data_IF_253202494619
#
_entry.id   IF_253202494619
#
_cell.length_a   1.000
_cell.length_b   1.000
_cell.length_c   1.000
_cell.angle_alpha   90.00
_cell.angle_beta   90.00
_cell.angle_gamma   90.00
#
_symmetry.space_group_name_H-M   'P 1'
#
loop_
_entity.id
_entity.type
_entity.pdbx_description
1 polymer ?
#
# COMPACT_ATOMS: atom_id res chain seq x y z
N UNK A 1 -48.18 61.47 -7.32
CA UNK A 1 -46.70 61.52 -7.90
C UNK A 1 -45.89 60.54 -7.51
N UNK A 2 -45.58 59.66 -8.59
CA UNK A 2 -44.24 59.22 -9.23
C UNK A 2 -42.92 59.16 -7.93
N UNK A 3 -41.71 58.27 -7.83
CA UNK A 3 -41.91 56.96 -9.13
C UNK A 3 -40.38 56.67 -8.34
N UNK A 4 -39.93 55.28 -8.78
CA UNK A 4 -38.91 54.63 -8.45
C UNK A 4 -37.98 55.08 -7.32
N UNK A 5 -36.84 54.35 -7.17
CA UNK A 5 -36.24 52.82 -7.81
C UNK A 5 -35.86 51.60 -7.07
N UNK A 6 -36.07 50.67 -8.11
CA UNK A 6 -35.45 49.12 -7.47
C UNK A 6 -34.10 49.27 -7.57
N UNK A 7 -33.50 48.23 -7.06
CA UNK A 7 -32.54 47.35 -7.64
C UNK A 7 -31.14 47.50 -6.70
N UNK A 8 -31.25 46.99 -5.87
CA UNK A 8 -29.46 45.62 -5.77
C UNK A 8 -29.77 44.70 -4.91
N UNK A 9 -29.97 43.56 -6.00
CA UNK A 9 -30.29 42.00 -6.30
C UNK A 9 -28.34 41.94 -6.01
N UNK A 10 -28.08 40.65 -5.92
CA UNK A 10 -27.06 40.62 -6.05
C UNK A 10 -25.87 40.63 -4.90
N UNK A 11 -25.03 40.01 -3.88
CA UNK A 11 -24.55 38.47 -4.13
C UNK A 11 -23.62 38.87 -4.55
N UNK A 12 -22.14 38.12 -3.64
CA UNK A 12 -22.22 36.75 -2.78
C UNK A 12 -21.92 36.31 -1.77
N UNK A 13 -22.98 35.40 -1.16
CA UNK A 13 -22.58 34.77 0.07
C UNK A 13 -21.93 33.33 -1.29
N UNK A 14 -20.75 33.05 -1.40
CA UNK A 14 -19.81 31.83 -1.61
C UNK A 14 -18.11 32.57 -1.28
N UNK A 15 -17.27 32.30 0.02
CA UNK A 15 -16.87 31.94 0.72
C UNK A 15 -16.92 30.32 0.77
N UNK A 16 -16.49 29.70 -0.77
CA UNK A 16 -15.93 28.46 -1.18
C UNK A 16 -15.34 27.72 -0.09
N UNK A 17 -15.85 27.06 0.78
CA UNK A 17 -14.87 26.16 1.18
C UNK A 17 -13.68 25.04 0.38
N UNK A 18 -12.35 26.37 0.99
CA UNK A 18 -11.34 25.80 0.53
C UNK A 18 -10.89 24.98 1.38
N UNK A 19 -11.76 24.00 1.66
CA UNK A 19 -11.21 22.14 1.99
C UNK A 19 -10.44 22.01 0.58
N UNK A 20 -9.20 22.30 0.72
CA UNK A 20 -8.14 21.50 0.13
C UNK A 20 -8.86 20.12 0.43
N UNK A 21 -9.16 19.55 0.05
CA UNK A 21 -9.22 17.90 0.18
C UNK A 21 -7.56 17.53 0.67
N UNK A 22 -7.68 16.77 2.39
CA UNK A 22 -6.66 16.21 2.58
C UNK A 22 -6.88 15.07 1.19
N UNK A 23 -6.20 14.75 0.35
CA UNK A 23 -6.79 13.63 -0.78
C UNK A 23 -6.09 12.69 0.63
N UNK A 24 -6.87 11.43 0.28
CA UNK A 24 -7.09 10.42 1.34
C UNK A 24 -5.68 9.74 1.06
N UNK A 25 -4.61 9.32 2.35
CA UNK A 25 -3.62 8.77 2.14
C UNK A 25 -3.89 7.50 1.51
N UNK A 26 -3.10 7.32 0.32
CA UNK A 26 -3.78 6.50 -0.47
C UNK A 26 -2.46 6.12 -1.57
N UNK A 27 -2.70 5.19 -2.33
CA UNK A 27 -1.86 4.49 -3.20
C UNK A 27 -2.21 3.36 -3.81
N UNK A 28 -1.19 2.47 -4.45
CA UNK A 28 -1.25 1.56 -5.07
C UNK A 28 -0.08 0.84 -4.61
N UNK A 29 -0.51 -0.77 -4.28
CA UNK A 29 0.35 -1.71 -4.09
C UNK A 29 0.45 -3.19 -5.13
N UNK A 30 1.75 -3.32 -5.03
CA UNK A 30 1.16 -4.75 -6.13
C UNK A 30 2.67 -5.64 -5.22
N UNK A 31 2.10 -6.75 -5.80
CA UNK A 31 3.06 -7.96 -5.76
C UNK A 31 3.69 -8.16 -6.99
N UNK A 32 5.10 -7.78 -7.03
CA UNK A 32 5.73 -8.67 -8.18
C UNK A 32 6.22 -10.02 -8.70
N UNK A 33 5.36 -10.79 -9.43
CA UNK A 33 5.77 -11.87 -10.33
C UNK A 33 6.73 -11.85 -11.12
N UNK A 34 8.01 -12.71 -10.89
CA UNK A 34 9.14 -12.65 -11.85
C UNK A 34 9.23 -14.00 -12.60
N UNK A 35 8.29 -14.44 -12.53
CA UNK A 35 7.91 -15.56 -13.46
C UNK A 35 9.42 -16.98 -13.54
N UNK A 36 9.99 -16.75 -12.61
CA UNK A 36 11.28 -17.95 -12.18
C UNK A 36 11.07 -18.37 -10.69
N UNK A 37 10.42 -18.42 -10.15
CA UNK A 37 10.41 -18.84 -8.88
C UNK A 37 10.37 -20.21 -8.85
N UNK A 38 11.64 -20.96 -9.12
CA UNK A 38 11.73 -22.69 -9.25
C UNK A 38 11.38 -23.02 -7.81
N UNK A 39 11.45 -21.87 -6.93
CA UNK A 39 10.76 -22.66 -5.23
C UNK A 39 9.72 -21.88 -4.50
N UNK A 40 8.64 -22.45 -4.72
CA UNK A 40 7.86 -21.48 -3.87
C UNK A 40 7.61 -20.97 -2.52
N UNK A 41 9.06 -21.06 -2.67
CA UNK A 41 9.21 -20.34 -0.89
C UNK A 41 10.08 -19.46 -0.79
N UNK A 42 9.71 -18.41 -2.06
CA UNK A 42 10.20 -16.93 -1.46
C UNK A 42 9.05 -16.05 -2.11
N UNK A 43 9.22 -14.79 -0.79
CA UNK A 43 8.31 -13.85 -0.86
C UNK A 43 8.48 -12.92 -2.03
N UNK A 44 7.71 -12.31 -2.42
CA UNK A 44 7.36 -11.18 -4.02
C UNK A 44 8.24 -10.08 -3.94
N UNK A 45 8.72 -9.45 -4.68
CA UNK A 45 8.80 -8.17 -4.59
C UNK A 45 7.87 -7.03 -3.99
N UNK A 46 7.77 -6.35 -3.10
CA UNK A 46 6.48 -4.81 -3.51
C UNK A 46 6.86 -4.11 -4.05
N UNK A 47 5.83 -3.63 -5.17
CA UNK A 47 5.81 -2.27 -5.67
C UNK A 47 4.92 -1.50 -4.97
N UNK A 48 5.07 -0.32 -4.34
CA UNK A 48 4.46 0.72 -3.56
C UNK A 48 4.65 1.84 -4.16
N UNK A 49 3.54 2.72 -4.44
CA UNK A 49 3.49 3.81 -5.19
C UNK A 49 2.15 4.72 -4.12
N UNK A 50 2.66 5.45 -3.45
CA UNK A 50 1.82 6.61 -2.70
C UNK A 50 1.15 8.17 -3.47
N UNK A 51 0.71 8.62 -2.87
CA UNK A 51 -0.04 9.76 -2.55
C UNK A 51 0.47 10.95 -2.02
N UNK A 52 1.14 11.93 -2.60
CA UNK A 52 1.71 12.98 -1.62
C UNK A 52 2.77 12.40 -0.86
N UNK A 53 2.53 13.27 0.49
CA UNK A 53 3.65 13.52 1.08
C UNK A 53 4.11 12.09 2.65
N UNK A 54 2.70 11.27 2.42
CA UNK A 54 2.46 10.52 3.40
C UNK A 54 3.36 8.76 3.23
N UNK A 55 4.56 8.90 3.19
CA UNK A 55 5.50 7.84 2.29
C UNK A 55 5.32 6.58 3.75
N UNK A 56 5.64 5.42 3.04
CA UNK A 56 5.16 4.09 4.00
C UNK A 56 5.98 4.28 5.01
N UNK A 57 5.26 3.62 6.09
CA UNK A 57 6.00 3.76 7.78
C UNK A 57 5.87 2.61 7.81
N UNK A 58 5.34 1.47 7.56
CA UNK A 58 4.54 0.34 8.08
C UNK A 58 4.29 -0.64 7.05
N UNK A 59 4.61 -1.90 7.07
CA UNK A 59 3.98 -3.31 6.20
C UNK A 59 3.91 -3.74 7.03
N UNK A 60 2.63 -4.45 7.15
CA UNK A 60 1.82 -5.91 7.80
C UNK A 60 2.11 -7.13 6.69
N UNK A 61 2.33 -7.84 7.08
CA UNK A 61 2.51 -8.92 6.50
C UNK A 61 1.32 -10.26 7.28
N UNK A 62 0.46 -10.71 7.01
CA UNK A 62 -0.03 -11.87 7.62
C UNK A 62 -0.67 -12.98 7.04
N UNK A 63 -0.50 -14.12 7.47
CA UNK A 63 -0.31 -15.31 6.62
C UNK A 63 0.38 -16.76 7.13
N UNK A 64 -0.54 -18.02 7.13
CA UNK A 64 0.14 -19.00 7.68
C UNK A 64 0.45 -19.02 9.33
N UNK A 65 -0.54 -18.52 9.60
CA UNK A 65 -0.47 -18.15 11.42
C UNK A 65 0.71 -17.38 11.61
N UNK A 66 1.36 -16.30 10.78
CA UNK A 66 2.58 -15.55 10.96
C UNK A 66 1.89 -14.18 11.27
N UNK A 67 2.01 -13.79 12.18
CA UNK A 67 2.40 -11.85 11.76
C UNK A 67 3.22 -11.52 11.96
N UNK A 68 3.61 -10.43 10.79
CA UNK A 68 4.69 -9.76 10.90
C UNK A 68 5.11 -8.62 10.28
N UNK A 69 5.40 -7.52 10.76
CA UNK A 69 5.29 -5.92 10.73
C UNK A 69 7.25 -5.40 10.17
N UNK A 70 7.17 -4.94 8.82
CA UNK A 70 8.32 -4.14 8.37
C UNK A 70 7.61 -2.48 9.45
N UNK A 71 8.82 -2.31 9.47
CA UNK A 71 8.72 -0.45 10.24
C UNK A 71 10.39 -0.12 9.63
N UNK A 72 9.59 1.50 8.65
CA UNK A 72 10.67 2.05 8.32
C UNK A 72 11.63 2.58 9.27
N UNK A 73 12.88 2.45 8.69
CA UNK A 73 14.14 3.08 9.66
C UNK A 73 14.07 4.36 9.38
N UNK A 74 14.08 4.86 8.16
CA UNK A 74 14.46 6.08 7.11
C UNK A 74 13.40 6.42 6.54
N UNK A 75 13.26 8.01 6.28
CA UNK A 75 12.52 8.03 5.28
C UNK A 75 12.33 7.78 3.96
N UNK A 76 11.57 7.70 3.28
CA UNK A 76 11.52 7.31 1.42
C UNK A 76 11.39 8.62 0.73
N UNK A 77 12.37 8.81 -0.20
CA UNK A 77 12.04 10.04 -1.33
C UNK A 77 11.57 9.53 -2.23
N UNK A 78 10.45 10.80 -3.04
CA UNK A 78 9.76 10.54 -3.98
C UNK A 78 8.45 9.79 -3.84
N UNK A 79 7.93 8.82 -4.81
CA UNK A 79 6.57 8.42 -4.65
C UNK A 79 6.08 7.46 -5.01
N UNK A 80 7.60 6.43 -5.28
CA UNK A 80 7.58 4.88 -5.07
C UNK A 80 8.43 4.32 -4.75
N UNK A 81 7.82 2.83 -4.27
CA UNK A 81 9.79 2.15 -3.81
C UNK A 81 9.19 0.46 -4.09
N UNK A 82 10.61 -0.38 -4.01
CA UNK A 82 10.23 -1.48 -3.61
C UNK A 82 10.98 -1.80 -2.63
N UNK A 83 9.62 -2.83 -2.38
CA UNK A 83 10.38 -3.82 -1.25
C UNK A 83 10.86 -5.33 -1.44
N UNK A 84 11.92 -6.08 -1.76
CA UNK A 84 11.67 -6.93 -1.26
C UNK A 84 11.40 -7.93 0.15
N UNK A 85 10.53 -8.49 -0.01
CA UNK A 85 10.02 -9.33 1.42
C UNK A 85 10.99 -10.06 2.15
N UNK A 86 11.64 -10.70 1.14
CA UNK A 86 12.50 -11.89 1.52
C UNK A 86 14.14 -11.25 2.33
N UNK A 87 14.04 -10.00 1.84
CA UNK A 87 15.72 -9.32 2.24
C UNK A 87 15.09 -7.85 1.92
N UNK A 88 14.45 -7.31 2.66
CA UNK A 88 14.01 -5.94 2.95
C UNK A 88 15.39 -4.78 3.19
N UNK A 89 16.09 -5.22 3.36
CA UNK A 89 17.19 -4.26 3.63
C UNK A 89 17.58 -3.57 4.57
N UNK A 90 18.09 -2.40 5.32
CA UNK A 90 18.76 -1.65 6.41
C UNK A 90 17.61 -0.93 6.12
N UNK A 91 16.62 -0.34 5.19
CA UNK A 91 15.32 0.47 5.48
C UNK A 91 14.18 -0.10 6.19
N UNK A 92 13.89 -1.23 6.50
CA UNK A 92 13.69 -1.70 7.55
C UNK A 92 13.78 -2.74 8.18
N UNK A 93 13.11 -2.46 9.43
CA UNK A 93 13.24 -2.97 10.78
C UNK A 93 12.36 -4.54 11.34
N UNK A 94 12.13 -5.76 10.45
CA UNK A 94 11.35 -6.84 11.06
C UNK A 94 11.07 -7.38 11.94
N UNK A 95 9.65 -7.23 12.42
CA UNK A 95 9.20 -8.27 13.69
C UNK A 95 8.24 -8.75 13.85
N UNK A 96 7.94 -9.82 14.68
CA UNK A 96 6.83 -10.85 14.68
C UNK A 96 5.72 -9.91 15.46
N UNK A 97 4.56 -10.89 15.59
CA UNK A 97 3.22 -10.22 16.11
C UNK A 97 3.50 -9.78 17.33
N UNK A 98 4.56 -10.56 18.13
CA UNK A 98 5.51 -10.03 19.81
C UNK A 98 6.04 -8.94 19.71
N UNK A 99 6.03 -8.33 18.60
CA UNK A 99 7.51 -7.36 18.55
C UNK A 99 8.57 -7.80 18.30
N UNK A 100 8.98 -8.96 18.46
CA UNK A 100 10.45 -9.63 18.34
C UNK A 100 11.11 -9.27 17.20
N UNK A 101 12.20 -9.62 17.72
CA UNK A 101 13.43 -8.91 16.10
C UNK A 101 13.17 -10.11 15.15
N UNK A 102 13.17 -10.29 14.11
CA UNK A 102 13.01 -11.71 12.97
C UNK A 102 14.15 -10.74 11.67
N UNK A 103 14.89 -11.49 10.83
CA UNK A 103 16.00 -11.69 9.90
C UNK A 103 15.63 -11.84 8.52
N UNK A 104 14.90 -12.63 8.51
CA UNK A 104 14.33 -13.32 7.33
C UNK A 104 12.94 -13.69 7.44
N UNK A 105 12.26 -13.62 6.10
CA UNK A 105 11.01 -13.94 5.90
C UNK A 105 11.04 -14.86 4.93
N UNK A 106 10.03 -16.36 4.91
CA UNK A 106 9.84 -17.13 4.44
C UNK A 106 8.84 -17.66 4.11
N UNK A 107 7.68 -17.76 2.97
CA UNK A 107 6.49 -18.28 2.76
C UNK A 107 6.33 -19.46 3.32
N UNK A 108 5.30 -20.41 3.97
CA UNK A 108 4.96 -21.46 4.99
C UNK A 108 4.90 -22.67 3.53
N UNK A 109 3.96 -22.09 2.65
CA UNK A 109 3.75 -22.64 1.34
C UNK A 109 3.40 -22.13 0.45
N UNK A 110 3.33 -22.93 -0.53
CA UNK A 110 3.01 -22.23 -2.19
C UNK A 110 1.63 -21.73 -2.05
N UNK A 111 0.77 -22.56 -1.54
CA UNK A 111 -0.88 -22.25 -1.18
C UNK A 111 -1.06 -21.63 -0.45
N UNK A 112 -0.66 -21.03 0.40
CA UNK A 112 -0.75 -20.11 1.70
C UNK A 112 -0.44 -18.73 1.09
N UNK A 113 -2.27 -18.17 1.58
CA UNK A 113 -2.66 -16.77 1.14
C UNK A 113 -1.73 -15.64 2.55
N UNK A 114 -0.94 -14.81 1.65
CA UNK A 114 -0.77 -13.77 2.04
C UNK A 114 -1.39 -12.48 2.03
N UNK A 115 -1.96 -12.07 3.29
CA UNK A 115 -2.66 -10.51 2.76
C UNK A 115 -1.14 -9.44 3.42
N UNK A 116 -0.79 -8.45 2.56
CA UNK A 116 0.14 -7.42 2.53
C UNK A 116 -0.84 -6.09 3.17
N UNK A 117 -0.90 -5.59 4.42
CA UNK A 117 -1.18 -4.10 4.26
C UNK A 117 -0.12 -3.09 4.04
N UNK A 118 -0.66 -1.64 3.96
CA UNK A 118 0.52 -0.80 3.94
C UNK A 118 0.45 0.42 4.39
N UNK A 119 1.00 1.32 5.54
CA UNK A 119 0.41 1.68 6.16
C UNK A 119 1.37 3.60 6.24
N UNK A 120 0.96 4.40 6.26
CA UNK A 120 1.67 5.80 6.24
C UNK A 120 2.04 6.40 7.73
N UNK A 121 1.48 5.30 8.56
CA UNK A 121 1.98 5.50 9.84
C UNK A 121 2.50 4.45 10.62
N UNK A 122 3.34 4.48 11.70
CA UNK A 122 3.92 3.33 12.46
C UNK A 122 2.68 2.76 13.40
N UNK A 123 2.24 1.65 13.83
CA UNK A 123 1.42 1.19 14.50
C UNK A 123 2.22 0.20 15.26
N UNK A 124 1.78 -0.34 17.04
CA UNK A 124 2.49 -1.48 17.66
C UNK A 124 1.98 -2.28 16.92
N UNK A 125 2.83 -3.65 16.56
CA UNK A 125 2.42 -5.08 16.42
C UNK A 125 0.74 -5.54 16.85
N UNK A 126 -0.48 -5.43 15.96
CA UNK A 126 -1.73 -5.77 16.28
C UNK A 126 -2.41 -5.30 15.45
N UNK A 127 -4.06 -4.98 16.18
CA UNK A 127 -4.69 -4.83 15.43
C UNK A 127 -5.15 -3.07 15.26
N UNK A 128 -4.01 -2.15 15.30
CA UNK A 128 -4.54 -0.66 15.49
C UNK A 128 -3.27 -0.01 14.33
N UNK A 129 -3.14 -0.88 13.32
CA UNK A 129 -2.72 -0.11 12.24
C UNK A 129 -3.68 -0.37 11.01
N UNK A 130 -3.43 0.72 11.21
CA UNK A 130 -4.31 1.50 9.28
C UNK A 130 -3.51 1.18 8.32
N UNK A 131 -4.13 0.58 7.11
CA UNK A 131 -3.53 0.16 6.00
C UNK A 131 -4.27 1.31 4.52
N UNK A 132 -3.84 2.66 4.95
CA UNK A 132 -4.47 3.63 4.34
C UNK A 132 -3.53 4.10 2.73
N UNK A 133 -2.59 3.60 2.77
CA UNK A 133 -1.83 3.89 1.46
C UNK A 133 -2.20 2.44 0.59
N UNK A 134 -2.58 0.84 0.82
CA UNK A 134 -3.52 -0.04 0.49
C UNK A 134 -3.10 -1.19 1.05
N UNK A 135 -3.52 -1.99 0.30
CA UNK A 135 -3.33 -3.77 0.78
C UNK A 135 -3.35 -4.57 -0.65
N UNK A 136 -2.35 -5.50 -0.77
CA UNK A 136 -2.39 -6.82 -1.83
C UNK A 136 -2.45 -8.16 -1.10
N UNK A 137 -3.37 -8.98 -1.65
CA UNK A 137 -3.41 -10.22 -0.94
C UNK A 137 -2.99 -11.40 -2.20
N UNK A 138 -1.75 -12.48 -2.31
CA UNK A 138 -0.99 -13.74 -2.76
C UNK A 138 -1.01 -14.90 -2.44
N UNK A 139 -0.52 -15.80 -3.42
CA UNK A 139 -0.44 -17.08 -2.89
C UNK A 139 1.19 -16.83 -3.58
N UNK A 140 2.58 -17.53 -3.32
CA UNK A 140 3.52 -17.70 -4.02
C UNK A 140 3.24 -18.54 -5.24
N UNK A 141 2.92 -19.73 -5.07
CA UNK A 141 2.31 -19.81 -6.25
C UNK A 141 1.93 -19.45 -7.39
N UNK A 142 0.80 -18.78 -7.21
CA UNK A 142 0.20 -17.87 -8.31
C UNK A 142 1.31 -16.76 -8.97
N UNK A 143 2.19 -16.47 -8.35
CA UNK A 143 3.22 -15.31 -8.54
C UNK A 143 4.48 -16.30 -9.41
N UNK A 144 4.13 -17.56 -9.22
CA UNK A 144 5.43 -18.15 -10.04
C UNK A 144 4.53 -18.85 -11.66
N UNK A 145 3.79 -18.41 -11.48
CA UNK A 145 3.05 -18.94 -12.77
C UNK A 145 3.21 -18.05 -13.90
N UNK A 146 3.44 -16.42 -13.70
CA UNK A 146 3.29 -15.78 -14.64
C UNK A 146 4.56 -14.75 -14.17
N UNK A 147 4.50 -13.90 -15.24
CA UNK A 147 5.14 -12.83 -14.80
C UNK A 147 4.57 -10.97 -15.05
N UNK A 148 4.65 -10.81 -14.18
CA UNK A 148 3.96 -9.15 -14.07
C UNK A 148 3.17 -8.43 -12.13
N UNK A 149 2.90 -7.92 -11.90
CA UNK A 149 2.26 -7.33 -11.17
C UNK A 149 0.66 -8.11 -10.67
N UNK A 150 0.60 -8.18 -9.52
CA UNK A 150 -0.28 -8.75 -8.90
C UNK A 150 -1.04 -7.91 -8.21
N UNK A 151 -2.06 -7.03 -8.32
CA UNK A 151 -2.49 -5.80 -7.54
C UNK A 151 -3.93 -5.39 -6.88
N UNK A 152 -4.66 -5.37 -5.77
CA UNK A 152 -5.89 -4.93 -5.79
C UNK A 152 -6.90 -4.35 -6.65
N UNK A 153 -7.36 -4.53 -7.38
CA UNK A 153 -8.54 -3.60 -8.08
C UNK A 153 -9.29 -2.79 -6.93
N UNK A 154 -9.36 -1.93 -7.07
CA UNK A 154 -10.22 -1.02 -5.64
C UNK A 154 -11.72 -1.71 -5.72
N UNK A 155 -11.97 -2.30 -4.34
CA UNK A 155 -13.16 -2.93 -4.11
C UNK A 155 -13.27 -4.72 -4.46
N UNK A 156 -12.19 -5.21 -4.95
CA UNK A 156 -12.43 -6.49 -5.10
C UNK A 156 -11.19 -7.74 -4.09
N UNK A 157 -11.72 -8.78 -3.80
CA UNK A 157 -10.70 -9.31 -2.28
C UNK A 157 -9.97 -9.74 -3.46
N UNK A 158 -9.58 -10.14 -4.44
CA UNK A 158 -8.88 -10.94 -5.17
C UNK A 158 -7.71 -10.02 -6.17
N UNK A 159 -6.43 -10.27 -6.02
CA UNK A 159 -5.80 -9.30 -6.54
C UNK A 159 -5.43 -9.66 -8.43
N UNK A 160 -5.30 -8.84 -9.45
CA UNK A 160 -5.98 -8.96 -10.44
C UNK A 160 -3.86 -8.88 -11.23
N UNK A 161 -3.82 -9.67 -11.94
CA UNK A 161 -2.85 -9.45 -13.07
C UNK A 161 -2.50 -7.63 -13.92
N UNK A 162 -1.75 -7.03 -13.62
CA UNK A 162 -1.08 -6.28 -14.50
C UNK A 162 0.00 -6.14 -14.76
N UNK A 163 0.69 -5.73 -16.18
CA UNK A 163 1.62 -5.70 -16.74
C UNK A 163 2.48 -4.86 -15.97
N UNK A 164 3.66 -4.84 -15.79
CA UNK A 164 4.45 -3.74 -15.29
C UNK A 164 4.60 -2.73 -15.56
N UNK A 165 4.72 -2.83 -17.00
CA UNK A 165 4.70 -1.20 -17.45
C UNK A 165 3.34 -0.67 -16.97
N UNK A 166 2.02 -1.00 -17.10
CA UNK A 166 0.58 -0.53 -16.64
C UNK A 166 0.25 -0.53 -15.66
N UNK A 167 1.66 -0.90 -14.26
CA UNK A 167 1.05 -0.64 -13.02
C UNK A 167 1.24 1.06 -12.88
N UNK A 168 0.08 1.46 -12.30
CA UNK A 168 -0.12 3.25 -11.61
C UNK A 168 1.68 3.76 -11.38
N UNK A 169 1.86 4.93 -12.10
CA UNK A 169 3.30 5.66 -11.30
C UNK A 169 2.43 6.51 -10.46
N UNK A 170 3.25 6.67 -9.50
CA UNK A 170 2.69 7.57 -8.38
C UNK A 170 1.75 8.59 -8.54
N UNK A 171 1.18 8.79 -7.43
CA UNK A 171 0.19 9.78 -7.54
C UNK A 171 0.88 11.23 -6.61
#
# INVERSE_FOLDING_TARGET
MLASRLHRFLGPALLVPLLAACQPAGGHVGAVATGHFSAAHQFPVLVVAWCGDAAPRQIDLSGGGQRIHLIATRDFEGDRTEVDLAAPGDAWRITDGDGRQVYRLVPESEREEYVVGIGSREAPPGEETEHDIGTVAFTTGVLAEDQGVYATAGGSAEAEFVPEEEFPPGC
#
